data_IF_206450511200
#
_entry.id   IF_206450511200
#
_cell.length_a   1.000
_cell.length_b   1.000
_cell.length_c   1.000
_cell.angle_alpha   90.00
_cell.angle_beta   90.00
_cell.angle_gamma   90.00
#
_symmetry.space_group_name_H-M   'P 1'
#
loop_
_entity.id
_entity.type
_entity.pdbx_description
1 polymer ?
#
# COMPACT_ATOMS: atom_id res chain seq x y z
N UNK A 1 -12.99 22.47 5.68
CA UNK A 1 -13.15 21.39 4.62
C UNK A 1 -14.28 20.80 5.04
N UNK A 2 -15.18 19.86 4.08
CA UNK A 2 -15.95 18.38 4.54
C UNK A 2 -14.63 17.32 3.68
N UNK A 3 -14.56 16.27 4.66
CA UNK A 3 -13.85 15.20 4.24
C UNK A 3 -14.50 14.39 2.75
N UNK A 4 -13.91 13.94 1.90
CA UNK A 4 -14.22 13.03 0.77
C UNK A 4 -14.93 12.27 1.72
N UNK A 5 -15.78 11.90 0.84
CA UNK A 5 -16.66 10.36 1.72
C UNK A 5 -15.88 9.02 1.07
N UNK A 6 -16.00 8.36 2.67
CA UNK A 6 -15.16 6.93 2.84
C UNK A 6 -15.10 6.12 1.23
N UNK A 7 -16.03 6.35 0.75
CA UNK A 7 -16.71 4.78 -0.28
C UNK A 7 -16.51 5.54 -1.93
N UNK A 8 -16.09 6.92 -1.68
CA UNK A 8 -15.34 7.56 -3.18
C UNK A 8 -13.64 6.73 -3.13
N UNK A 9 -13.26 6.26 -2.02
CA UNK A 9 -11.72 6.01 -1.95
C UNK A 9 -11.88 4.40 -1.76
N UNK A 10 -13.06 3.50 -2.14
CA UNK A 10 -13.08 2.69 -2.09
C UNK A 10 -12.09 1.52 -3.22
N UNK A 11 -10.72 1.30 -2.43
CA UNK A 11 -10.33 0.81 -3.86
C UNK A 11 -10.64 -0.42 -4.86
N UNK A 12 -11.67 -1.44 -4.38
CA UNK A 12 -12.09 -2.45 -4.77
C UNK A 12 -12.10 -2.76 -6.47
N UNK A 13 -13.04 -1.44 -7.00
CA UNK A 13 -13.06 -1.33 -8.64
C UNK A 13 -11.33 -1.06 -9.51
N UNK A 14 -10.39 -0.95 -8.46
CA UNK A 14 -8.71 -0.42 -9.24
C UNK A 14 -8.44 -1.75 -8.80
N UNK A 15 -8.36 -2.32 -7.83
CA UNK A 15 -7.61 -3.51 -7.68
C UNK A 15 -8.20 -4.91 -8.67
N UNK A 16 -9.67 -4.66 -8.52
CA UNK A 16 -10.03 -5.79 -9.69
C UNK A 16 -9.66 -5.59 -11.05
N UNK A 17 -9.43 -4.28 -11.27
CA UNK A 17 -8.81 -3.45 -12.39
C UNK A 17 -7.45 -4.05 -12.71
N UNK A 18 -6.72 -3.72 -11.91
CA UNK A 18 -4.93 -4.24 -12.07
C UNK A 18 -5.15 -5.77 -12.02
N UNK A 19 -5.91 -6.63 -11.15
CA UNK A 19 -6.02 -7.96 -11.39
C UNK A 19 -6.29 -8.66 -12.73
N UNK A 20 -7.24 -7.87 -13.47
CA UNK A 20 -7.55 -7.91 -14.67
C UNK A 20 -6.60 -7.90 -15.98
N UNK A 21 -5.16 -7.34 -15.83
CA UNK A 21 -4.60 -6.82 -16.15
C UNK A 21 -3.16 -8.04 -16.88
N UNK A 22 -3.25 -8.58 -15.29
CA UNK A 22 -2.73 -10.12 -15.25
C UNK A 22 -2.72 -11.31 -16.06
N UNK A 23 -3.69 -11.30 -17.34
CA UNK A 23 -3.98 -11.77 -18.11
C UNK A 23 -2.71 -11.44 -19.24
N UNK A 24 -1.95 -10.14 -19.10
CA UNK A 24 -1.23 -9.53 -19.78
C UNK A 24 0.13 -9.51 -20.09
N UNK A 25 1.07 -9.75 -20.69
CA UNK A 25 2.46 -9.52 -20.34
C UNK A 25 2.77 -8.05 -19.88
N UNK A 26 2.95 -7.86 -18.90
CA UNK A 26 3.38 -6.44 -18.29
C UNK A 26 5.04 -5.90 -18.49
N UNK A 27 5.22 -5.04 -18.53
CA UNK A 27 6.57 -4.59 -18.50
C UNK A 27 6.99 -4.11 -17.47
N UNK A 28 8.20 -4.25 -17.15
CA UNK A 28 8.22 -3.73 -15.78
C UNK A 28 8.08 -2.29 -15.22
N UNK A 29 7.91 -1.37 -15.60
CA UNK A 29 7.56 -0.22 -15.85
C UNK A 29 6.03 0.22 -15.17
N UNK A 30 5.25 -0.58 -16.11
CA UNK A 30 3.81 -0.95 -15.26
C UNK A 30 3.78 -1.67 -14.45
N UNK A 31 4.31 -2.67 -14.04
CA UNK A 31 4.17 -3.37 -12.71
C UNK A 31 4.62 -2.48 -11.55
N UNK A 32 5.52 -1.66 -11.80
CA UNK A 32 6.37 -0.65 -10.65
C UNK A 32 4.73 0.51 -10.36
N UNK A 33 4.50 0.90 -11.37
CA UNK A 33 3.28 1.81 -11.64
C UNK A 33 2.15 1.06 -10.46
N UNK A 34 1.49 0.35 -11.07
CA UNK A 34 0.86 -0.43 -10.16
C UNK A 34 0.91 -1.11 -8.42
N UNK A 35 2.07 -1.37 -8.25
CA UNK A 35 2.49 -1.59 -6.94
C UNK A 35 2.60 -0.63 -6.27
N UNK A 36 3.04 0.92 -6.57
CA UNK A 36 2.85 2.25 -5.78
C UNK A 36 1.26 2.37 -5.76
N UNK A 37 0.20 2.35 -7.12
CA UNK A 37 -0.42 2.64 -7.03
C UNK A 37 -1.43 2.03 -6.13
N UNK A 38 -1.50 0.51 -5.81
CA UNK A 38 -2.30 -0.80 -4.83
C UNK A 38 -1.81 0.11 -3.40
N UNK A 39 -0.73 0.33 -3.07
CA UNK A 39 -0.29 1.03 -2.12
C UNK A 39 -0.60 2.37 -1.04
N UNK A 40 -0.64 3.23 -2.19
CA UNK A 40 -1.28 4.48 -2.01
C UNK A 40 -3.25 4.48 -2.31
N UNK A 41 -3.43 3.84 -2.75
CA UNK A 41 -5.02 3.45 -2.58
C UNK A 41 -5.48 2.63 -1.44
N UNK A 42 -4.61 1.86 -0.69
CA UNK A 42 -5.10 1.42 0.75
C UNK A 42 -4.89 2.55 1.82
N UNK A 43 -3.70 3.57 1.70
CA UNK A 43 -3.37 4.54 2.09
C UNK A 43 -4.52 5.14 2.29
N UNK A 44 -4.65 5.71 1.20
CA UNK A 44 -6.18 6.75 0.94
C UNK A 44 -7.12 6.12 1.71
N UNK A 45 -7.89 5.12 1.75
CA UNK A 45 -8.33 4.80 1.97
C UNK A 45 -8.61 4.06 3.59
N UNK A 46 -7.35 3.82 4.25
CA UNK A 46 -7.28 3.83 5.72
C UNK A 46 -7.59 5.20 6.58
N UNK A 47 -6.85 6.33 5.61
CA UNK A 47 -6.75 7.75 6.12
C UNK A 47 -8.07 8.29 6.22
N UNK A 48 -8.88 7.83 5.21
CA UNK A 48 -10.17 8.93 4.83
C UNK A 48 -11.25 8.00 5.64
N UNK A 49 -11.19 6.98 6.32
CA UNK A 49 -11.88 6.54 7.51
C UNK A 49 -11.20 6.44 8.84
N UNK A 50 -10.25 6.90 8.99
CA UNK A 50 -9.63 7.61 10.30
C UNK A 50 -9.94 9.07 10.18
N UNK A 51 -10.44 9.73 9.52
CA UNK A 51 -10.88 11.34 9.24
C UNK A 51 -12.54 11.19 9.74
N UNK A 52 -12.85 10.10 9.31
CA UNK A 52 -14.93 9.92 9.54
C UNK A 52 -14.89 9.31 10.97
N UNK A 53 -13.72 8.98 11.20
CA UNK A 53 -13.57 8.25 12.76
C UNK A 53 -13.51 9.06 13.88
N UNK A 54 -13.23 10.39 13.13
CA UNK A 54 -13.07 11.87 14.20
C UNK A 54 -11.33 11.62 14.70
N UNK A 55 -10.46 10.97 14.19
CA UNK A 55 -9.06 10.86 14.38
C UNK A 55 -8.54 12.27 13.46
N UNK A 56 -7.61 12.71 14.51
CA UNK A 56 -7.19 14.21 14.31
C UNK A 56 -5.96 13.58 13.36
N UNK A 57 -6.20 14.29 12.22
CA UNK A 57 -5.08 13.81 10.95
C UNK A 57 -3.81 15.55 11.45
N UNK A 58 -3.29 15.64 10.57
CA UNK A 58 -1.96 16.77 10.27
C UNK A 58 -2.11 17.70 9.54
N UNK A 59 -1.40 18.46 9.45
CA UNK A 59 -0.97 19.54 7.93
C UNK A 59 -1.98 20.82 8.34
N UNK A 60 -1.74 21.69 7.62
CA UNK A 60 -3.17 23.07 7.37
C UNK A 60 -4.33 23.01 7.56
N UNK A 61 -5.09 21.49 6.46
CA UNK A 61 -6.03 20.48 6.16
C UNK A 61 -6.50 20.00 7.02
N UNK A 62 -5.68 19.25 8.38
CA UNK A 62 -5.85 18.26 8.99
C UNK A 62 -6.92 17.35 8.04
N UNK A 63 -6.11 16.47 6.93
CA UNK A 63 -5.74 16.02 6.04
C UNK A 63 -4.68 14.69 5.65
N UNK A 64 -3.78 14.64 6.44
CA UNK A 64 -2.61 14.22 5.92
C UNK A 64 -2.16 13.31 7.31
N UNK A 65 -1.74 12.05 6.98
CA UNK A 65 -1.44 11.05 8.12
C UNK A 65 0.15 10.86 7.49
N UNK A 66 1.18 10.40 8.68
CA UNK A 66 2.49 9.66 8.17
C UNK A 66 1.98 8.30 8.08
N UNK A 67 2.51 8.00 6.68
CA UNK A 67 2.85 6.33 6.32
C UNK A 67 3.21 5.53 7.21
N UNK A 68 3.91 5.97 8.47
CA UNK A 68 4.43 5.20 9.16
C UNK A 68 3.12 4.81 10.29
N UNK A 69 2.38 5.86 10.54
CA UNK A 69 1.11 5.39 11.49
C UNK A 69 0.55 3.74 10.61
N UNK A 70 0.08 4.22 9.30
CA UNK A 70 -0.87 3.37 8.49
C UNK A 70 -0.16 1.82 8.48
N UNK A 71 1.21 2.08 8.70
CA UNK A 71 2.01 0.79 8.83
C UNK A 71 2.20 -0.39 10.28
N UNK A 72 2.03 0.93 11.54
CA UNK A 72 2.14 0.51 12.40
C UNK A 72 0.41 -0.40 12.64
N UNK A 73 -0.75 0.56 12.30
CA UNK A 73 -2.16 0.53 12.51
C UNK A 73 -2.43 -1.34 12.08
N UNK A 74 -1.67 -1.31 10.75
CA UNK A 74 -2.13 -2.93 10.04
C UNK A 74 -1.00 -3.95 11.07
N UNK A 75 0.02 -3.60 10.93
CA UNK A 75 1.13 -4.28 11.96
C UNK A 75 0.12 -4.60 13.24
N UNK A 76 -0.10 -3.84 13.88
CA UNK A 76 -0.71 -4.11 15.29
C UNK A 76 -2.11 -4.81 15.12
N UNK A 77 -2.58 -4.51 13.82
CA UNK A 77 -4.10 -5.56 13.64
C UNK A 77 -3.93 -7.27 13.19
N UNK A 78 -3.01 -7.22 13.02
CA UNK A 78 -2.31 -8.90 12.74
C UNK A 78 -2.29 -8.82 11.28
N UNK A 79 -2.08 -7.82 10.45
CA UNK A 79 -1.90 -7.72 9.16
C UNK A 79 -0.16 -7.67 8.89
N UNK A 80 0.38 -8.11 10.01
CA UNK A 80 2.01 -7.41 9.48
C UNK A 80 2.32 -8.06 8.12
N UNK A 81 2.56 -9.49 8.28
CA UNK A 81 2.72 -10.06 6.69
C UNK A 81 2.75 -9.16 5.47
N UNK A 82 1.25 -8.43 5.40
CA UNK A 82 0.75 -8.14 4.39
C UNK A 82 1.41 -6.48 4.18
N UNK A 83 1.52 -5.62 5.43
CA UNK A 83 1.74 -4.85 5.06
C UNK A 83 3.26 -4.39 5.27
N UNK A 84 4.27 -5.37 5.62
CA UNK A 84 5.34 -5.54 5.36
C UNK A 84 5.64 -5.50 4.04
N UNK A 85 4.97 -7.07 3.33
CA UNK A 85 5.69 -7.24 1.97
C UNK A 85 5.01 -6.37 1.06
N UNK A 86 3.59 -5.20 1.35
CA UNK A 86 2.95 -4.34 0.52
C UNK A 86 3.92 -2.81 0.89
N UNK A 87 4.89 -2.93 1.56
CA UNK A 87 5.69 -1.21 2.13
C UNK A 87 7.33 -1.69 1.94
N UNK A 88 7.85 -3.19 1.50
CA UNK A 88 8.88 -3.22 0.88
C UNK A 88 8.82 -3.12 -0.12
N UNK A 89 7.91 -3.19 -1.19
CA UNK A 89 7.57 -3.48 -2.87
C UNK A 89 7.38 -2.12 -3.11
N UNK A 90 6.18 -1.27 -2.76
CA UNK A 90 6.63 -0.07 -2.09
C UNK A 90 7.73 0.80 -2.12
N UNK A 91 8.75 0.45 -1.41
CA UNK A 91 10.09 1.13 -1.41
C UNK A 91 11.05 0.88 -2.28
N UNK A 92 11.16 -0.77 -3.40
CA UNK A 92 11.55 -1.15 -4.26
C UNK A 92 10.88 0.02 -5.13
N UNK A 93 10.01 -0.53 -5.54
CA UNK A 93 9.61 0.14 -6.80
C UNK A 93 9.28 2.24 -7.03
N UNK A 94 9.51 2.93 -5.83
CA UNK A 94 9.69 3.80 -5.89
C UNK A 94 10.94 4.42 -5.61
N UNK A 95 12.20 3.87 -5.21
CA UNK A 95 13.43 4.05 -4.59
C UNK A 95 14.63 3.33 -5.19
N UNK A 96 14.74 2.69 -6.12
CA UNK A 96 15.51 1.81 -6.53
C UNK A 96 15.61 1.49 -7.80
N UNK A 97 16.22 1.62 -8.52
CA UNK A 97 16.34 1.51 -10.38
C UNK A 97 16.72 0.24 -10.80
N UNK A 98 17.47 -0.41 -9.75
CA UNK A 98 18.10 -2.34 -10.56
C UNK A 98 16.57 -2.69 -10.22
N UNK A 99 16.72 -3.87 -10.61
CA UNK A 99 15.85 -5.15 -10.98
C UNK A 99 16.66 -6.46 -10.83
N UNK A 100 17.55 -7.58 -10.47
CA UNK A 100 17.11 -6.92 -9.06
C UNK A 100 17.38 -6.35 -7.83
N UNK A 101 17.11 -6.13 -6.66
CA UNK A 101 17.99 -4.74 -5.72
C UNK A 101 17.45 -5.69 -4.40
N UNK A 102 18.64 -4.66 -3.97
CA UNK A 102 18.65 -5.16 -2.04
C UNK A 102 17.88 -3.69 -1.43
N UNK A 103 16.84 -3.96 -0.89
CA UNK A 103 15.90 -2.78 -0.12
C UNK A 103 16.54 -2.99 1.23
N UNK A 104 16.52 -1.36 1.89
CA UNK A 104 16.63 -1.64 3.26
C UNK A 104 15.72 -0.25 3.58
N UNK A 105 14.69 -0.74 4.46
CA UNK A 105 13.75 0.21 5.07
C UNK A 105 14.17 0.89 6.53
N UNK A 106 13.92 2.24 5.77
CA UNK A 106 14.71 3.45 6.99
C UNK A 106 13.42 3.86 8.02
N UNK A 107 11.88 3.26 8.18
CA UNK A 107 10.73 3.82 8.81
C UNK A 107 10.81 2.55 9.39
N UNK A 108 9.83 3.15 11.23
CA UNK A 108 9.46 2.24 12.18
C UNK A 108 8.54 1.95 11.33
N UNK A 109 7.76 0.69 11.62
CA UNK A 109 8.47 -0.70 12.19
C UNK A 109 9.60 -1.45 12.22
N UNK A 110 9.78 -1.08 10.79
CA UNK A 110 10.75 -1.89 10.17
C UNK A 110 11.83 -1.64 9.75
N UNK A 111 12.58 -0.61 10.40
CA UNK A 111 13.71 0.61 10.04
C UNK A 111 14.95 -0.57 10.17
N UNK A 112 15.83 -0.36 9.25
CA UNK A 112 17.07 -1.33 9.37
C UNK A 112 16.86 -3.24 9.01
N UNK A 113 15.61 -3.63 8.46
CA UNK A 113 15.40 -4.72 7.86
C UNK A 113 15.77 -4.42 6.22
N UNK A 114 16.39 -5.38 5.51
CA UNK A 114 16.99 -5.24 5.01
C UNK A 114 16.53 -6.55 3.47
N UNK A 115 16.09 -6.36 2.67
CA UNK A 115 15.66 -8.10 2.00
C UNK A 115 15.66 -7.59 0.44
N UNK A 116 16.41 -8.72 -0.49
CA UNK A 116 16.64 -8.74 -2.15
C UNK A 116 15.53 -9.17 -2.46
N UNK A 117 15.26 -8.03 -3.51
CA UNK A 117 14.21 -8.27 -4.34
C UNK A 117 13.81 -8.23 -5.64
N UNK A 118 13.28 -8.74 -6.33
CA UNK A 118 12.78 -8.59 -7.45
C UNK A 118 11.47 -8.38 -8.58
N UNK A 119 11.65 -7.35 -8.98
CA UNK A 119 10.23 -6.61 -9.47
C UNK A 119 9.53 -7.84 -10.45
N UNK A 120 8.84 -8.14 -10.39
CA UNK A 120 8.34 -9.29 -12.21
C UNK A 120 6.51 -9.56 -11.47
N UNK A 121 6.02 -10.33 -12.49
CA UNK A 121 4.52 -10.79 -12.80
C UNK A 121 4.20 -11.49 -11.58
N UNK A 122 4.93 -12.51 -10.59
CA UNK A 122 4.39 -13.22 -9.89
C UNK A 122 4.73 -12.45 -7.97
N UNK A 123 5.40 -11.32 -8.30
CA UNK A 123 5.37 -10.20 -7.42
C UNK A 123 4.14 -9.59 -7.42
N UNK A 124 3.58 -9.09 -8.39
CA UNK A 124 2.45 -8.40 -8.85
C UNK A 124 1.35 -9.22 -7.81
N UNK A 125 1.35 -10.55 -8.18
CA UNK A 125 0.17 -11.26 -7.65
C UNK A 125 0.06 -11.47 -6.23
N UNK A 126 1.03 -11.35 -5.95
CA UNK A 126 1.00 -11.07 -4.42
C UNK A 126 1.41 -9.83 -3.74
N UNK A 127 1.16 -9.04 -4.45
CA UNK A 127 0.74 -7.91 -3.94
C UNK A 127 -0.48 -7.83 -3.99
N UNK A 128 -1.22 -7.91 -4.73
CA UNK A 128 -2.62 -7.69 -5.55
C UNK A 128 -3.50 -8.53 -4.39
N UNK A 129 -2.62 -9.97 -3.59
CA UNK A 129 -3.13 -10.36 -3.00
C UNK A 129 -3.67 -10.30 -1.39
N UNK A 130 -2.12 -9.73 -0.81
CA UNK A 130 -1.87 -8.77 0.29
C UNK A 130 -2.51 -7.84 -0.11
N UNK A 131 -2.73 -7.14 -0.83
CA UNK A 131 -3.40 -6.00 -0.78
C UNK A 131 -5.59 -5.77 -0.42
N UNK A 132 -5.81 -7.29 -0.98
CA UNK A 132 -6.83 -7.52 -0.83
C UNK A 132 -7.43 -8.43 0.47
N UNK A 133 -6.68 -8.84 1.50
CA UNK A 133 -6.36 -9.17 2.65
C UNK A 133 -6.41 -7.22 3.68
N UNK A 134 -5.65 -6.67 3.23
CA UNK A 134 -5.71 -5.70 3.82
C UNK A 134 -7.17 -4.58 3.03
N UNK A 135 -7.36 -4.75 2.24
CA UNK A 135 -8.86 -4.34 2.15
C UNK A 135 -9.90 -4.88 2.52
N UNK A 136 -10.19 -6.36 3.13
CA UNK A 136 -10.70 -6.70 3.62
C UNK A 136 -11.21 -6.47 5.09
N UNK A 137 -9.90 -6.47 5.44
CA UNK A 137 -9.81 -5.69 7.22
C UNK A 137 -10.51 -3.86 6.95
N UNK A 138 -9.87 -3.49 5.98
CA UNK A 138 -10.61 -2.20 5.78
C UNK A 138 -11.52 -1.51 5.80
N UNK A 139 -12.37 -2.71 4.94
CA UNK A 139 -13.86 -2.68 4.84
C UNK A 139 -14.57 -2.54 6.49
N UNK A 140 -13.90 -3.31 7.20
CA UNK A 140 -14.94 -3.71 8.78
C UNK A 140 -13.66 -2.36 9.85
N UNK A 141 -13.08 -1.61 8.90
CA UNK A 141 -11.99 -0.80 9.98
C UNK A 141 -12.69 0.01 10.68
#
# INVERSE_FOLDING_TARGET
MQPSNANKLKPHKLLNYFESLLSNSLDEVFIRRIISAVYFSLFNYWSIKNICKGNKAKGNNNDSFPHTQFIQDLASSGLDPQIYFLYVYRVAVDHYTLNPTKVTLTSHPYKGRTQNVKIDENILRKILESAKDVLSFLDNY
#
